data_IF_863930140399
#
_entry.id   IF_863930140399
#
_cell.length_a   1.000
_cell.length_b   1.000
_cell.length_c   1.000
_cell.angle_alpha   90.00
_cell.angle_beta   90.00
_cell.angle_gamma   90.00
#
_symmetry.space_group_name_H-M   'P 1'
#
loop_
_entity.id
_entity.type
_entity.pdbx_description
1 polymer ?
#
# COMPACT_ATOMS: atom_id res chain seq x y z
N UNK A 1 12.35 -2.49 14.46
CA UNK A 1 11.14 -3.54 13.66
C UNK A 1 11.77 -4.70 13.31
N UNK A 2 12.88 -5.07 12.69
CA UNK A 2 13.49 -5.69 11.74
C UNK A 2 13.35 -7.08 12.86
N UNK A 3 13.54 -7.51 14.50
CA UNK A 3 13.38 -8.30 14.98
C UNK A 3 12.17 -8.40 15.72
N UNK A 4 11.24 -7.43 16.17
CA UNK A 4 10.09 -7.43 16.29
C UNK A 4 8.84 -8.53 15.70
N UNK A 5 8.51 -7.92 14.19
CA UNK A 5 7.56 -8.38 13.63
C UNK A 5 7.74 -10.41 13.54
N UNK A 6 8.68 -10.49 13.47
CA UNK A 6 8.76 -12.36 13.32
C UNK A 6 8.49 -12.35 14.76
N UNK A 7 9.24 -11.69 15.66
CA UNK A 7 8.29 -12.57 16.72
C UNK A 7 7.10 -12.56 17.55
N UNK A 8 6.60 -11.21 16.92
CA UNK A 8 5.39 -10.73 17.26
C UNK A 8 4.29 -11.75 16.37
N UNK A 9 4.74 -12.30 15.60
CA UNK A 9 3.84 -13.19 14.01
C UNK A 9 3.73 -14.72 15.07
N UNK A 10 4.95 -14.92 15.86
CA UNK A 10 5.33 -16.33 16.23
C UNK A 10 4.50 -16.15 17.75
N UNK A 11 4.29 -15.24 18.59
CA UNK A 11 3.45 -15.05 19.63
C UNK A 11 2.24 -15.33 19.07
N UNK A 12 1.76 -14.62 18.26
CA UNK A 12 0.27 -14.50 17.57
C UNK A 12 -0.01 -16.24 17.46
N UNK A 13 0.64 -16.46 16.18
CA UNK A 13 1.04 -18.17 16.38
C UNK A 13 0.55 -19.13 17.70
N UNK A 14 1.63 -19.00 18.34
CA UNK A 14 1.50 -19.73 19.80
C UNK A 14 0.21 -19.49 20.59
N UNK A 15 -0.19 -17.98 20.38
CA UNK A 15 -1.74 -18.19 21.14
C UNK A 15 -2.63 -18.58 20.23
N UNK A 16 -3.01 -18.63 19.14
CA UNK A 16 -3.56 -19.07 18.33
C UNK A 16 -3.99 -20.28 18.06
N UNK A 17 -2.91 -20.48 17.84
CA UNK A 17 -2.78 -22.19 17.61
C UNK A 17 -2.86 -23.13 18.65
N UNK A 18 -2.75 -22.75 19.97
CA UNK A 18 -2.81 -23.13 21.26
C UNK A 18 -4.23 -24.15 21.97
N UNK A 19 -4.06 -25.52 21.73
CA UNK A 19 -5.00 -26.48 21.83
C UNK A 19 -5.59 -26.39 23.41
N UNK A 20 -4.80 -26.25 24.46
CA UNK A 20 -5.42 -25.66 25.58
C UNK A 20 -6.51 -24.56 25.71
N UNK A 21 -6.10 -23.16 25.08
CA UNK A 21 -6.53 -22.06 24.88
C UNK A 21 -7.84 -22.52 24.11
N UNK A 22 -7.87 -22.89 23.09
CA UNK A 22 -8.95 -23.09 22.05
C UNK A 22 -10.14 -23.77 22.61
N UNK A 23 -9.34 -25.13 23.28
CA UNK A 23 -10.35 -25.47 23.76
C UNK A 23 -11.49 -24.89 24.73
N UNK A 24 -10.56 -23.89 25.80
CA UNK A 24 -11.61 -23.15 26.39
C UNK A 24 -12.70 -22.56 25.53
N UNK A 25 -12.57 -21.85 24.94
CA UNK A 25 -12.92 -20.68 24.11
C UNK A 25 -13.91 -21.43 23.80
N UNK A 26 -13.51 -22.50 22.99
CA UNK A 26 -14.76 -23.81 22.25
C UNK A 26 -16.14 -24.26 23.40
N UNK A 27 -15.23 -24.53 24.48
CA UNK A 27 -16.08 -24.81 25.74
C UNK A 27 -17.83 -23.63 25.40
N UNK A 28 -16.55 -22.68 25.99
CA UNK A 28 -17.62 -21.76 25.75
C UNK A 28 -18.87 -21.20 24.34
N UNK A 29 -18.02 -21.36 23.96
CA UNK A 29 -18.80 -21.12 22.05
C UNK A 29 -19.97 -22.11 21.91
N UNK A 30 -19.80 -23.51 22.43
CA UNK A 30 -20.43 -24.11 22.22
C UNK A 30 -21.98 -24.03 23.50
N UNK A 31 -21.36 -23.03 24.31
CA UNK A 31 -22.84 -23.22 25.28
C UNK A 31 -23.21 -21.26 25.32
N UNK A 32 -22.99 -20.85 23.94
CA UNK A 32 -23.20 -19.43 24.29
C UNK A 32 -24.85 -19.23 24.07
N UNK A 33 -25.74 -19.66 23.81
CA UNK A 33 -27.01 -19.68 23.61
C UNK A 33 -27.82 -19.19 25.31
N UNK A 34 -26.48 -19.55 26.05
CA UNK A 34 -26.81 -19.23 27.84
C UNK A 34 -25.93 -17.83 27.98
N UNK A 35 -25.42 -17.42 27.26
CA UNK A 35 -24.82 -15.96 27.57
C UNK A 35 -25.67 -14.66 27.29
N UNK A 36 -25.29 -13.85 27.63
CA UNK A 36 -25.85 -12.36 27.35
C UNK A 36 -25.05 -11.63 25.90
N UNK A 37 -26.00 -11.25 25.61
CA UNK A 37 -26.25 -10.88 23.77
C UNK A 37 -24.40 -10.23 23.66
N UNK A 38 -23.94 -9.61 24.44
CA UNK A 38 -22.35 -9.12 24.49
C UNK A 38 -21.34 -9.96 24.24
N UNK A 39 -22.13 -11.10 25.37
CA UNK A 39 -20.77 -12.07 26.03
C UNK A 39 -20.98 -12.91 24.85
N UNK A 40 -22.02 -13.27 24.27
CA UNK A 40 -22.22 -14.20 22.98
C UNK A 40 -21.65 -13.58 21.64
N UNK A 41 -21.79 -12.56 21.48
CA UNK A 41 -21.05 -11.70 20.41
C UNK A 41 -19.21 -12.10 20.55
N UNK A 42 -19.06 -11.64 21.43
CA UNK A 42 -17.49 -11.85 22.09
C UNK A 42 -16.65 -12.77 21.85
N UNK A 43 -17.73 -14.58 22.56
CA UNK A 43 -16.90 -15.09 22.06
C UNK A 43 -17.28 -16.17 20.88
N UNK A 44 -18.20 -15.60 20.02
CA UNK A 44 -18.21 -15.92 18.39
C UNK A 44 -17.16 -15.19 17.79
N UNK A 45 -16.49 -14.32 17.99
CA UNK A 45 -15.19 -13.40 17.48
C UNK A 45 -14.21 -14.05 17.60
N UNK A 46 -14.46 -14.43 19.06
CA UNK A 46 -12.54 -15.40 19.77
C UNK A 46 -12.81 -16.57 18.60
N UNK A 47 -13.47 -17.39 19.22
CA UNK A 47 -13.90 -18.58 18.02
C UNK A 47 -13.71 -18.44 17.21
N UNK A 48 -14.28 -17.44 16.20
CA UNK A 48 -13.56 -17.36 14.65
C UNK A 48 -12.81 -16.71 14.13
N UNK A 49 -11.65 -16.43 15.43
CA UNK A 49 -10.72 -15.87 15.14
C UNK A 49 -9.49 -16.71 15.03
N UNK A 50 -9.76 -17.80 16.46
CA UNK A 50 -8.70 -18.70 16.07
C UNK A 50 -8.94 -19.76 15.25
N UNK A 51 -10.04 -20.06 14.65
CA UNK A 51 -10.53 -20.85 13.96
C UNK A 51 -9.70 -20.62 12.26
N UNK A 52 -9.93 -19.14 12.27
CA UNK A 52 -9.40 -18.79 10.88
C UNK A 52 -7.75 -18.27 10.72
N UNK A 53 -7.37 -18.30 12.31
CA UNK A 53 -5.53 -18.80 12.63
C UNK A 53 -4.62 -20.02 12.55
N UNK A 54 -6.03 -21.06 12.36
CA UNK A 54 -5.46 -22.26 12.28
C UNK A 54 -5.66 -23.76 13.53
N UNK A 55 -6.77 -23.03 14.72
CA UNK A 55 -7.08 -23.58 15.68
C UNK A 55 -7.36 -25.07 15.40
N UNK A 56 -8.17 -25.24 14.15
CA UNK A 56 -9.21 -26.54 14.24
C UNK A 56 -7.78 -27.49 12.75
N UNK A 57 -6.50 -26.52 12.48
CA UNK A 57 -5.61 -27.64 12.21
C UNK A 57 -4.90 -29.03 12.81
N UNK A 58 -4.83 -30.02 12.31
CA UNK A 58 -3.21 -30.65 12.77
C UNK A 58 -2.41 -30.29 13.40
N UNK A 59 -1.38 -31.00 13.83
CA UNK A 59 -0.09 -30.73 14.04
C UNK A 59 0.94 -30.40 13.24
N UNK A 60 0.89 -31.44 12.21
CA UNK A 60 1.76 -30.90 11.20
C UNK A 60 1.38 -29.35 9.84
N UNK A 61 0.01 -29.19 9.84
CA UNK A 61 -0.39 -28.09 9.03
C UNK A 61 -0.33 -26.82 10.26
N UNK A 62 -0.51 -27.28 11.44
CA UNK A 62 0.00 -25.55 11.95
C UNK A 62 1.76 -25.59 12.27
N UNK A 63 2.16 -26.40 12.10
CA UNK A 63 3.56 -26.12 12.00
C UNK A 63 3.79 -25.50 10.26
N UNK A 64 3.06 -26.05 9.32
CA UNK A 64 3.64 -25.76 7.80
C UNK A 64 2.41 -24.36 8.39
N UNK A 65 1.48 -23.85 8.43
CA UNK A 65 1.11 -22.43 8.98
C UNK A 65 2.08 -21.01 9.39
N UNK A 66 2.68 -21.66 10.82
CA UNK A 66 3.89 -21.12 11.14
C UNK A 66 4.95 -20.87 10.36
N UNK A 67 5.46 -21.62 9.53
CA UNK A 67 6.43 -21.30 8.32
C UNK A 67 5.88 -20.68 7.60
N UNK A 68 4.59 -20.48 7.08
CA UNK A 68 4.22 -19.66 5.88
C UNK A 68 3.91 -18.03 6.56
N UNK A 69 4.00 -17.86 7.82
CA UNK A 69 3.48 -16.63 8.47
C UNK A 69 4.60 -16.27 8.75
N UNK A 70 5.38 -16.74 9.61
CA UNK A 70 7.40 -16.56 9.49
C UNK A 70 8.02 -16.02 8.05
N UNK A 71 7.84 -16.48 7.45
CA UNK A 71 8.01 -16.40 5.70
C UNK A 71 7.37 -14.60 5.54
N UNK A 72 6.16 -14.91 5.69
CA UNK A 72 4.88 -13.49 4.97
C UNK A 72 5.64 -12.47 6.37
N UNK A 73 5.89 -12.43 7.57
CA UNK A 73 6.43 -11.22 7.97
C UNK A 73 8.08 -10.97 7.14
N UNK A 74 8.66 -11.95 7.26
CA UNK A 74 9.88 -11.00 6.86
C UNK A 74 9.93 -10.98 5.40
N UNK A 75 9.12 -11.32 4.30
CA UNK A 75 8.85 -10.70 3.29
C UNK A 75 7.97 -9.31 3.39
N UNK A 76 7.24 -9.05 4.42
CA UNK A 76 6.71 -7.32 4.50
C UNK A 76 7.62 -7.17 4.92
N UNK A 77 8.47 -7.25 5.82
CA UNK A 77 9.50 -6.57 6.16
C UNK A 77 10.70 -6.43 4.92
N UNK A 78 10.85 -7.45 3.91
CA UNK A 78 12.07 -7.10 3.26
C UNK A 78 11.29 -5.78 1.98
N UNK A 79 9.94 -6.19 2.01
CA UNK A 79 9.19 -5.06 0.93
C UNK A 79 9.28 -3.70 1.33
N UNK A 80 9.07 -3.47 2.48
CA UNK A 80 8.76 -2.39 3.24
C UNK A 80 10.24 -1.39 3.16
N UNK A 81 11.35 -2.34 3.56
CA UNK A 81 12.73 -1.97 2.99
C UNK A 81 13.16 -1.39 2.22
N UNK A 82 12.54 -2.60 1.09
CA UNK A 82 13.33 -2.00 -0.15
C UNK A 82 12.70 -0.37 -0.69
N UNK A 83 11.41 -0.54 -0.61
CA UNK A 83 10.39 0.93 -0.54
C UNK A 83 10.79 1.60 -0.07
N UNK A 84 11.31 1.40 1.16
CA UNK A 84 11.79 3.19 2.36
C UNK A 84 13.25 3.55 1.04
N UNK A 85 14.21 2.26 1.32
CA UNK A 85 15.37 2.33 0.79
C UNK A 85 15.21 3.18 -1.21
N UNK A 86 14.39 2.66 -1.17
CA UNK A 86 14.45 3.20 -3.07
C UNK A 86 13.40 4.80 -3.16
N UNK A 87 12.90 5.05 -1.91
CA UNK A 87 12.26 6.28 -1.54
C UNK A 87 13.49 7.41 -1.48
N UNK A 88 13.75 6.94 -0.69
CA UNK A 88 15.34 7.61 -0.05
C UNK A 88 16.37 7.92 -0.90
N UNK A 89 16.64 7.14 -2.12
CA UNK A 89 17.62 7.39 -2.24
C UNK A 89 17.42 7.78 -4.12
N UNK A 90 16.44 8.12 -4.47
CA UNK A 90 15.78 9.19 -5.41
C UNK A 90 15.69 10.47 -5.06
N UNK A 91 16.37 11.08 -5.56
CA UNK A 91 16.52 12.85 -5.93
C UNK A 91 16.04 12.79 -7.43
N UNK A 92 15.92 14.39 -7.62
CA UNK A 92 16.25 15.28 -8.63
C UNK A 92 16.58 16.15 -8.38
N UNK A 93 17.60 16.57 -8.75
CA UNK A 93 18.99 17.46 -8.33
C UNK A 93 18.43 19.33 -10.08
N UNK A 94 17.98 20.14 -9.38
CA UNK A 94 18.01 21.01 -10.12
C UNK A 94 19.41 22.32 -9.69
N UNK A 95 19.94 22.94 -10.86
CA UNK A 95 20.80 23.49 -10.83
C UNK A 95 20.73 24.88 -11.15
N UNK A 96 19.29 24.88 -12.01
CA UNK A 96 19.43 26.12 -12.60
C UNK A 96 18.23 26.34 -12.35
N UNK A 97 17.85 27.75 -11.09
CA UNK A 97 16.78 28.53 -10.66
C UNK A 97 15.70 28.46 -11.70
N UNK A 98 15.94 28.94 -13.24
CA UNK A 98 15.03 29.36 -14.04
C UNK A 98 13.82 28.05 -14.26
N UNK A 99 14.17 26.58 -14.04
CA UNK A 99 13.28 25.45 -13.82
C UNK A 99 12.22 25.40 -12.60
N UNK A 100 12.48 26.38 -11.54
CA UNK A 100 11.85 26.57 -10.50
C UNK A 100 10.74 27.15 -10.58
N UNK A 101 10.43 28.09 -11.86
CA UNK A 101 8.85 28.37 -11.97
C UNK A 101 7.91 27.93 -11.83
N UNK A 102 6.94 28.72 -11.11
CA UNK A 102 5.44 28.25 -10.64
C UNK A 102 5.37 27.81 -9.27
N UNK A 103 6.52 27.08 -8.69
CA UNK A 103 6.39 26.78 -7.79
C UNK A 103 6.30 27.83 -6.22
N UNK A 104 5.90 27.19 -5.28
CA UNK A 104 5.67 27.92 -4.32
C UNK A 104 6.90 28.35 -3.52
N UNK A 105 7.01 29.96 -2.87
CA UNK A 105 8.68 29.88 -2.23
C UNK A 105 9.16 29.45 -1.48
N UNK A 106 8.09 28.80 -0.51
CA UNK A 106 8.30 27.67 0.81
C UNK A 106 8.77 26.41 0.02
N UNK A 107 8.05 25.91 -0.73
CA UNK A 107 9.13 24.67 -2.02
C UNK A 107 10.14 24.52 -1.87
N UNK A 108 10.36 25.77 -2.62
CA UNK A 108 12.07 26.44 -2.88
C UNK A 108 12.92 26.29 -2.02
N UNK A 109 12.34 26.99 -1.37
CA UNK A 109 13.37 27.21 0.31
C UNK A 109 13.59 25.87 0.91
N UNK A 110 12.38 24.90 1.31
CA UNK A 110 12.71 23.06 1.19
C UNK A 110 13.77 22.73 0.30
N UNK A 111 13.76 22.47 -0.51
CA UNK A 111 14.05 22.18 -1.74
C UNK A 111 16.07 22.45 -1.49
N UNK A 112 16.41 23.78 -1.30
CA UNK A 112 16.98 24.41 -0.92
C UNK A 112 18.16 23.57 0.53
N UNK A 113 17.33 23.86 1.31
CA UNK A 113 17.74 22.99 2.58
C UNK A 113 18.09 22.03 2.95
N UNK A 114 17.42 21.10 1.71
CA UNK A 114 17.57 19.44 1.13
C UNK A 114 18.98 19.18 0.50
N UNK A 115 18.70 20.30 -0.20
CA UNK A 115 20.46 20.24 -1.30
C UNK A 115 21.29 20.59 -0.01
N UNK A 116 21.81 21.32 0.73
CA UNK A 116 22.71 22.10 1.61
C UNK A 116 22.50 20.71 3.05
N UNK A 117 21.77 19.87 2.90
CA UNK A 117 21.96 18.48 4.10
C UNK A 117 22.80 17.67 3.41
N UNK A 118 22.29 17.57 1.91
CA UNK A 118 23.45 16.88 1.07
C UNK A 118 24.58 17.14 0.71
N UNK A 119 25.16 18.17 1.08
CA UNK A 119 26.49 19.25 0.78
C UNK A 119 26.37 19.08 -0.97
N UNK A 120 25.17 19.93 -1.46
CA UNK A 120 24.48 20.14 -2.53
C UNK A 120 24.21 21.97 -2.38
N UNK A 121 25.29 23.15 -1.60
CA UNK A 121 24.50 24.34 -1.68
C UNK A 121 24.76 24.69 -3.12
N UNK A 122 23.58 25.89 -3.11
CA UNK A 122 23.20 26.65 -4.37
C UNK A 122 22.57 25.64 -5.52
N UNK A 123 22.27 24.69 -4.84
CA UNK A 123 21.39 23.57 -6.06
C UNK A 123 19.63 23.41 -5.05
N UNK A 124 19.26 22.59 -5.55
CA UNK A 124 17.98 22.14 -5.41
C UNK A 124 17.77 20.69 -5.19
N UNK A 125 17.25 20.26 -4.24
CA UNK A 125 17.24 18.79 -4.41
C UNK A 125 15.82 18.43 -4.42
N UNK A 126 14.34 17.76 -4.64
CA UNK A 126 13.56 17.46 -4.78
C UNK A 126 13.68 16.01 -4.26
N UNK A 127 12.51 15.40 -3.62
CA UNK A 127 12.54 14.00 -2.93
C UNK A 127 10.86 12.98 -3.57
N UNK A 128 10.90 12.14 -2.80
CA UNK A 128 9.86 11.43 -3.20
C UNK A 128 8.74 11.79 -2.07
N UNK A 129 9.20 12.53 -1.00
CA UNK A 129 8.30 12.66 0.26
C UNK A 129 6.96 14.00 -0.18
N UNK A 130 5.86 13.59 0.53
CA UNK A 130 4.57 14.15 -0.11
C UNK A 130 4.97 15.62 -0.12
N UNK A 131 5.26 16.28 1.28
CA UNK A 131 6.03 17.70 1.20
C UNK A 131 6.79 18.52 -0.16
N UNK A 132 7.61 17.42 -0.55
CA UNK A 132 8.31 17.71 -1.98
C UNK A 132 7.40 17.43 -3.10
N UNK A 133 7.44 16.33 -3.21
CA UNK A 133 6.33 15.99 -4.64
C UNK A 133 5.41 16.71 -4.38
N UNK A 134 4.37 16.71 -3.99
CA UNK A 134 3.03 17.35 -4.37
C UNK A 134 3.12 18.78 -5.00
N UNK A 135 4.32 19.72 -4.21
CA UNK A 135 4.08 21.23 -4.98
C UNK A 135 4.71 20.98 -6.34
N UNK A 136 5.56 19.91 -6.38
CA UNK A 136 6.28 19.91 -7.76
C UNK A 136 5.76 19.62 -8.83
N UNK A 137 4.81 18.40 -8.48
CA UNK A 137 3.72 18.20 -9.64
C UNK A 137 2.59 19.04 -9.64
N UNK A 138 2.04 19.69 -8.44
CA UNK A 138 1.07 20.87 -9.08
C UNK A 138 1.98 22.57 -9.64
N UNK A 139 2.53 23.06 -9.23
CA UNK A 139 3.08 24.08 -9.52
C UNK A 139 4.47 24.08 -10.45
N UNK A 140 4.92 23.54 -10.65
CA UNK A 140 5.96 23.33 -11.25
C UNK A 140 5.93 23.61 -12.71
N UNK A 141 6.46 24.97 -13.60
CA UNK A 141 5.62 25.26 -15.09
C UNK A 141 6.68 24.20 -15.90
N UNK A 142 8.18 23.42 -15.28
CA UNK A 142 9.01 22.95 -16.05
C UNK A 142 8.00 21.52 -15.99
N UNK A 143 7.85 21.23 -17.06
CA UNK A 143 7.11 19.84 -18.02
C UNK A 143 8.35 18.69 -17.17
N UNK A 144 9.55 18.36 -17.70
CA UNK A 144 10.61 17.84 -17.90
C UNK A 144 10.58 17.37 -16.05
N UNK A 145 10.52 18.16 -15.20
CA UNK A 145 10.52 18.01 -13.13
C UNK A 145 8.90 17.51 -12.70
N UNK A 146 8.07 17.57 -13.23
CA UNK A 146 6.95 17.12 -13.13
C UNK A 146 6.85 15.34 -13.74
N UNK A 147 7.47 15.15 -14.96
CA UNK A 147 7.30 13.85 -15.64
C UNK A 147 8.83 13.22 -14.94
N UNK A 148 9.75 13.52 -14.65
CA UNK A 148 11.00 12.84 -13.69
C UNK A 148 10.48 12.73 -12.14
N UNK A 149 9.56 13.30 -11.76
CA UNK A 149 8.54 13.05 -10.37
C UNK A 149 8.08 11.82 -10.09
N UNK A 150 6.67 12.20 -11.27
CA UNK A 150 5.29 11.21 -11.64
C UNK A 150 6.44 9.77 -11.95
N UNK A 151 7.63 9.70 -12.20
CA UNK A 151 7.53 8.66 -12.86
C UNK A 151 8.94 7.97 -11.81
N UNK A 152 9.92 8.49 -10.95
CA UNK A 152 10.47 8.19 -10.08
C UNK A 152 9.15 7.61 -9.19
N UNK A 153 8.25 8.21 -9.01
CA UNK A 153 7.01 7.85 -7.88
C UNK A 153 5.86 6.88 -8.37
N UNK A 154 5.90 6.82 -9.15
CA UNK A 154 4.95 5.37 -10.13
C UNK A 154 6.50 4.18 -10.35
N UNK A 155 7.30 4.50 -10.52
CA UNK A 155 8.15 3.22 -10.56
C UNK A 155 8.98 2.47 -9.37
N UNK A 156 8.61 3.19 -8.43
CA UNK A 156 9.35 3.05 -6.91
C UNK A 156 9.59 1.75 -6.67
N UNK A 157 10.78 1.31 -6.09
CA UNK A 157 11.61 -0.55 -6.38
C UNK A 157 10.72 -1.15 -7.09
N UNK A 158 10.80 -0.48 -8.45
CA UNK A 158 10.25 -1.77 -9.85
C UNK A 158 11.45 -2.49 -10.21
N UNK A 159 12.57 -1.73 -9.78
CA UNK A 159 14.01 -2.56 -10.97
C UNK A 159 15.01 -2.00 -9.27
N UNK A 160 16.51 -2.54 -10.24
CA UNK A 160 17.38 -2.05 -9.45
C UNK A 160 17.58 -3.33 -8.30
N UNK A 161 18.27 -2.67 -7.24
CA UNK A 161 18.82 -3.27 -5.49
C UNK A 161 17.77 -3.59 -5.02
N UNK A 162 16.65 -2.52 -5.15
CA UNK A 162 15.52 -2.13 -4.05
C UNK A 162 14.21 -2.77 -5.15
N UNK A 163 14.27 -3.80 -5.97
CA UNK A 163 13.44 -4.15 -6.29
C UNK A 163 12.70 -4.90 -5.90
N UNK A 164 10.79 -4.71 -5.73
CA UNK A 164 10.18 -5.59 -4.73
C UNK A 164 9.38 -6.71 -6.08
N UNK A 165 9.80 -6.56 -7.27
CA UNK A 165 9.06 -7.95 -8.09
C UNK A 165 9.54 -8.66 -7.52
N UNK A 166 10.22 -9.60 -7.50
CA UNK A 166 10.79 -11.17 -6.90
C UNK A 166 10.13 -11.26 -5.13
N UNK A 167 10.09 -10.35 -4.64
CA UNK A 167 9.66 -10.15 -3.59
C UNK A 167 7.91 -10.48 -2.79
N UNK A 168 7.18 -9.59 -4.24
CA UNK A 168 5.77 -9.88 -4.69
C UNK A 168 5.37 -11.05 -5.26
N UNK A 169 6.11 -11.23 -6.06
CA UNK A 169 6.08 -13.19 -6.00
C UNK A 169 6.00 -14.02 -5.16
N UNK A 170 6.85 -13.62 -4.34
CA UNK A 170 6.95 -14.82 -3.38
C UNK A 170 6.04 -14.75 -1.78
N UNK A 171 5.26 -13.17 -1.94
CA UNK A 171 4.73 -12.90 -1.60
C UNK A 171 2.57 -13.34 -1.64
N UNK A 172 2.91 -13.76 -2.83
CA UNK A 172 1.36 -14.17 -3.56
C UNK A 172 1.93 -15.60 -3.49
N UNK A 173 2.88 -16.38 -3.86
CA UNK A 173 3.01 -17.96 -3.34
C UNK A 173 2.50 -18.56 -1.87
N UNK A 174 3.34 -17.37 -0.96
CA UNK A 174 2.73 -17.60 0.49
C UNK A 174 1.37 -17.45 0.63
N UNK A 175 1.00 -16.33 0.31
CA UNK A 175 -0.58 -16.38 0.23
C UNK A 175 -1.43 -17.25 -0.33
N UNK A 176 -1.24 -17.83 -1.07
CA UNK A 176 -1.62 -19.30 -1.81
C UNK A 176 -1.63 -20.26 -0.85
N UNK A 177 -0.51 -20.46 -0.23
CA UNK A 177 -0.23 -21.55 0.79
C UNK A 177 -1.16 -21.79 1.87
N UNK A 178 -1.02 -20.26 2.51
CA UNK A 178 -1.98 -19.98 3.51
C UNK A 178 -3.38 -19.78 3.60
N UNK A 179 -3.81 -19.53 2.18
CA UNK A 179 -5.16 -20.01 1.88
C UNK A 179 -5.49 -21.47 1.98
N UNK A 180 -4.60 -21.85 1.15
CA UNK A 180 -4.81 -23.49 1.29
C UNK A 180 -5.14 -24.57 2.12
N UNK A 181 -4.20 -24.11 3.12
CA UNK A 181 -4.01 -24.93 4.76
C UNK A 181 -5.06 -24.45 5.46
N UNK A 182 -5.68 -23.06 5.06
CA UNK A 182 -6.65 -22.93 6.06
C UNK A 182 -8.52 -23.27 5.18
N UNK A 183 -8.20 -24.30 4.36
CA UNK A 183 -9.54 -24.27 3.84
C UNK A 183 -9.71 -23.34 2.66
N UNK A 184 -9.44 -22.62 2.18
CA UNK A 184 -9.73 -21.24 1.11
C UNK A 184 -9.34 -21.74 0.24
N UNK A 185 -10.60 -21.37 -1.19
CA UNK A 185 -10.35 -21.45 -2.19
C UNK A 185 -9.07 -20.49 -2.73
N UNK A 186 -8.92 -19.52 -2.65
CA UNK A 186 -7.83 -18.71 -2.59
C UNK A 186 -8.13 -17.53 -1.48
N UNK A 187 -6.57 -16.66 -1.51
CA UNK A 187 -6.71 -15.63 -0.60
C UNK A 187 -8.01 -14.65 -0.24
N UNK A 188 -8.13 -14.11 -1.72
CA UNK A 188 -9.05 -13.21 -1.78
C UNK A 188 -10.52 -13.97 -0.92
N UNK A 189 -10.95 -14.90 -1.21
CA UNK A 189 -11.41 -15.34 -0.55
C UNK A 189 -11.37 -15.55 1.11
N UNK A 190 -10.46 -15.98 1.32
CA UNK A 190 -9.83 -15.96 2.99
C UNK A 190 -10.04 -14.27 3.51
N UNK A 191 -9.52 -13.48 3.10
CA UNK A 191 -9.53 -12.23 3.22
C UNK A 191 -11.11 -11.57 2.97
N UNK A 192 -11.90 -12.13 2.11
CA UNK A 192 -13.25 -11.05 1.83
C UNK A 192 -14.52 -11.70 2.92
N UNK A 193 -13.86 -13.34 3.62
CA UNK A 193 -15.13 -13.85 4.64
C UNK A 193 -15.26 -13.17 5.34
N UNK A 194 -14.10 -12.80 5.97
CA UNK A 194 -14.36 -11.94 7.39
C UNK A 194 -15.01 -10.75 7.52
N UNK A 195 -15.32 -10.31 6.72
CA UNK A 195 -15.72 -8.29 6.31
C UNK A 195 -16.98 -8.09 5.64
N UNK A 196 -17.15 -7.25 5.25
CA UNK A 196 -18.87 -6.88 5.10
C UNK A 196 -19.08 -7.60 3.77
N UNK A 197 -18.25 -7.07 2.86
CA UNK A 197 -18.01 -8.26 1.77
C UNK A 197 -18.75 -9.29 1.71
N UNK A 198 -17.97 -10.49 2.26
CA UNK A 198 -18.35 -11.60 2.54
C UNK A 198 -17.50 -12.53 1.36
N UNK A 199 -17.45 -12.06 0.39
CA UNK A 199 -17.23 -12.69 -1.11
C UNK A 199 -16.43 -11.81 -1.89
N UNK A 200 -15.37 -12.30 -2.56
CA UNK A 200 -15.26 -11.78 -4.05
C UNK A 200 -15.92 -11.34 -4.83
N UNK A 201 -16.68 -11.77 -5.20
CA UNK A 201 -17.61 -11.11 -6.41
C UNK A 201 -18.35 -10.18 -5.60
N UNK A 202 -19.23 -10.19 -4.41
CA UNK A 202 -19.65 -8.48 -3.68
C UNK A 202 -18.67 -7.46 -3.88
N UNK A 203 -17.20 -8.06 -3.14
CA UNK A 203 -16.28 -6.74 -3.22
C UNK A 203 -16.37 -6.02 -4.88
N UNK A 204 -15.88 -7.17 -5.87
CA UNK A 204 -15.67 -6.62 -7.24
C UNK A 204 -17.01 -6.00 -7.80
N UNK A 205 -17.93 -6.57 -7.50
CA UNK A 205 -19.43 -5.99 -7.87
C UNK A 205 -19.22 -4.04 -7.06
N UNK A 206 -18.93 -4.57 -5.96
CA UNK A 206 -18.83 -2.43 -5.17
C UNK A 206 -17.97 -1.66 -6.08
N UNK A 207 -16.82 -2.82 -6.08
CA UNK A 207 -15.54 -2.09 -6.88
C UNK A 207 -16.01 -1.23 -8.45
N UNK A 208 -16.71 -2.11 -9.22
CA UNK A 208 -16.91 -1.58 -10.41
C UNK A 208 -18.58 -1.16 -10.36
N UNK A 209 -19.37 -0.67 -9.72
CA UNK A 209 -20.27 0.09 -9.14
C UNK A 209 -19.32 1.72 -9.43
N UNK A 210 -18.49 1.79 -8.75
CA UNK A 210 -17.51 3.11 -8.64
C UNK A 210 -16.82 3.38 -9.84
N UNK A 211 -15.84 2.39 -10.19
CA UNK A 211 -14.43 2.53 -11.47
C UNK A 211 -15.61 2.72 -12.34
N UNK A 212 -16.40 2.37 -12.96
CA UNK A 212 -16.65 2.54 -14.18
C UNK A 212 -17.13 4.04 -14.15
N UNK A 213 -18.23 4.66 -13.19
CA UNK A 213 -18.79 6.49 -13.25
C UNK A 213 -17.28 7.00 -13.09
N UNK A 214 -16.16 6.70 -11.96
CA UNK A 214 -14.52 7.81 -11.97
C UNK A 214 -14.32 7.53 -13.01
N UNK A 215 -14.13 6.18 -13.95
CA UNK A 215 -12.94 6.88 -15.12
C UNK A 215 -14.12 7.59 -16.01
N UNK A 216 -15.30 7.70 -16.14
CA UNK A 216 -15.85 8.36 -17.13
C UNK A 216 -15.48 9.85 -17.01
N UNK A 217 -16.14 10.13 -15.39
CA UNK A 217 -15.50 11.54 -14.93
C UNK A 217 -13.96 12.11 -15.50
N UNK A 218 -13.02 10.84 -14.83
CA UNK A 218 -11.55 11.29 -15.03
C UNK A 218 -11.19 11.55 -16.73
N UNK A 219 -11.89 11.06 -17.77
CA UNK A 219 -11.86 11.34 -19.11
C UNK A 219 -12.71 12.63 -19.52
N UNK A 220 -13.81 13.23 -18.29
CA UNK A 220 -14.35 14.56 -18.76
C UNK A 220 -13.42 15.59 -18.56
N UNK A 221 -12.73 15.20 -16.99
CA UNK A 221 -11.98 15.57 -16.17
C UNK A 221 -10.04 16.17 -17.64
N UNK A 222 -9.98 15.53 -17.91
CA UNK A 222 -8.61 15.66 -18.56
C UNK A 222 -9.27 16.11 -19.84
N UNK A 223 -10.07 16.00 -20.56
CA UNK A 223 -11.10 16.80 -21.65
C UNK A 223 -10.65 18.35 -21.39
N UNK A 224 -11.57 18.67 -20.23
CA UNK A 224 -11.46 20.36 -19.83
C UNK A 224 -9.89 21.06 -19.48
N UNK A 225 -8.59 19.76 -19.16
CA UNK A 225 -7.30 20.13 -18.93
C UNK A 225 -6.89 20.30 -20.36
N UNK A 226 -7.31 19.44 -21.33
CA UNK A 226 -6.40 19.81 -22.46
C UNK A 226 -7.08 21.09 -23.30
N UNK A 227 -8.81 21.32 -23.01
CA UNK A 227 -9.24 22.76 -23.43
C UNK A 227 -8.30 23.76 -22.91
N UNK A 228 -8.41 23.41 -21.45
CA UNK A 228 -7.41 24.69 -21.07
C UNK A 228 -5.91 24.87 -21.47
N UNK A 229 -5.28 23.71 -22.12
CA UNK A 229 -3.85 23.79 -22.17
C UNK A 229 -4.29 24.85 -23.47
N UNK A 230 -4.28 24.09 -24.38
CA UNK A 230 -4.79 24.53 -26.03
C UNK A 230 -5.23 25.77 -26.17
N UNK A 231 -6.05 26.56 -24.83
CA UNK A 231 -6.39 27.98 -25.10
C UNK A 231 -5.51 28.87 -24.49
N UNK A 232 -4.74 28.60 -23.56
CA UNK A 232 -3.55 29.36 -23.01
C UNK A 232 -1.95 29.06 -24.11
N UNK A 233 -2.51 28.17 -25.34
CA UNK A 233 -1.32 28.19 -25.95
C UNK A 233 0.27 26.77 -26.02
N UNK A 234 -0.21 26.27 -24.74
CA UNK A 234 0.26 25.16 -24.67
C UNK A 234 0.00 23.44 -25.24
N UNK A 235 0.98 23.62 -26.34
CA UNK A 235 0.60 23.01 -27.46
C UNK A 235 1.29 21.09 -27.15
N UNK A 236 0.61 20.99 -26.63
CA UNK A 236 0.85 19.76 -25.81
C UNK A 236 -0.21 18.68 -25.67
N UNK A 237 -0.31 17.52 -25.48
CA UNK A 237 -1.35 16.03 -25.08
C UNK A 237 -1.08 16.40 -24.05
N UNK A 238 -2.10 16.02 -22.78
CA UNK A 238 -1.90 15.91 -21.27
C UNK A 238 -1.84 14.84 -21.16
N UNK A 239 -0.57 14.39 -20.18
CA UNK A 239 0.02 13.24 -20.46
C UNK A 239 -0.17 13.24 -18.26
N UNK A 240 -0.18 11.62 -17.57
CA UNK A 240 0.17 11.15 -16.60
C UNK A 240 0.36 12.84 -15.08
N UNK A 241 1.52 12.96 -15.84
CA UNK A 241 2.51 14.15 -14.79
C UNK A 241 2.05 15.65 -15.48
N UNK A 242 1.50 15.92 -15.65
CA UNK A 242 0.28 16.72 -16.16
C UNK A 242 -0.88 17.15 -15.02
N UNK A 243 -1.47 15.54 -14.95
CA UNK A 243 -2.64 15.87 -14.11
C UNK A 243 -3.06 16.80 -13.17
N UNK A 244 -1.82 16.94 -11.92
CA UNK A 244 -1.69 17.57 -10.76
C UNK A 244 -1.75 19.11 -10.98
N UNK A 245 -0.94 19.51 -12.02
CA UNK A 245 -0.54 21.11 -12.73
C UNK A 245 -1.84 21.62 -13.45
N UNK A 246 -2.82 21.19 -14.11
CA UNK A 246 -3.78 21.33 -14.74
C UNK A 246 -4.95 21.21 -13.87
N UNK A 247 -5.27 20.19 -12.93
CA UNK A 247 -6.04 20.20 -12.28
C UNK A 247 -6.72 21.31 -11.33
N UNK A 248 -4.99 22.16 -10.73
CA UNK A 248 -4.75 23.48 -10.20
C UNK A 248 -5.44 24.91 -10.82
N UNK A 249 -5.76 24.80 -12.59
CA UNK A 249 -6.21 25.55 -13.16
C UNK A 249 -7.18 25.76 -13.83
N UNK A 250 -8.14 24.36 -13.66
CA UNK A 250 -9.58 24.13 -13.84
C UNK A 250 -10.38 24.08 -12.75
#
# INVERSE_FOLDING_TARGET
AEKFYPTYSQFGDEMTMNDALFERIKTVYDNRESLEPDQRRAVEEYYKSFVRNGALLDADKKEELKAVNTELANLYLTFNKNLLNATNAFEIVVEDSTRLSGLPQSSIAQAADEAKSRGMEGKWVFTLHAPSRLPLLQYADDRDLRQQMYQGYTTLAFDGENSNQPVINKILQARTRKAALLGFKDYGSYMTDNVMAKTVDNAEELLMKIWRPAVARVHEEVAEMQAYANAHGDNITIAPWDYYYYAEKV
#
